data_IF_848947809866
#
_entry.id   IF_848947809866
#
_cell.length_a   1.000
_cell.length_b   1.000
_cell.length_c   1.000
_cell.angle_alpha   90.00
_cell.angle_beta   90.00
_cell.angle_gamma   90.00
#
_symmetry.space_group_name_H-M   'P 1'
#
loop_
_entity.id
_entity.type
_entity.pdbx_description
1 polymer ?
#
# COMPACT_ATOMS: atom_id res chain seq x y z
N UNK A 1 -22.99 -24.80 9.80
CA UNK A 1 -21.60 -24.08 9.96
C UNK A 1 -21.98 -23.02 10.27
N UNK A 2 -21.51 -22.02 11.69
CA UNK A 2 -21.99 -21.35 12.50
C UNK A 2 -21.25 -19.69 11.57
N UNK A 3 -22.16 -18.85 11.72
CA UNK A 3 -21.57 -17.57 10.86
C UNK A 3 -20.10 -17.16 12.00
N UNK A 4 -19.96 -17.42 13.28
CA UNK A 4 -19.16 -17.23 14.18
C UNK A 4 -17.73 -17.72 13.38
N UNK A 5 -18.03 -19.38 13.29
CA UNK A 5 -16.85 -20.40 12.98
C UNK A 5 -16.41 -20.00 11.64
N UNK A 6 -16.99 -19.56 10.76
CA UNK A 6 -16.61 -18.98 9.11
C UNK A 6 -16.32 -17.75 9.67
N UNK A 7 -16.39 -16.98 10.35
CA UNK A 7 -15.97 -15.41 10.41
C UNK A 7 -13.90 -15.97 11.16
N UNK A 8 -13.69 -16.57 12.20
CA UNK A 8 -12.89 -17.29 12.55
C UNK A 8 -11.76 -18.13 11.54
N UNK A 9 -12.20 -18.63 10.88
CA UNK A 9 -11.74 -19.60 9.89
C UNK A 9 -11.02 -18.80 8.80
N UNK A 10 -12.21 -17.75 8.55
CA UNK A 10 -11.35 -16.81 7.90
C UNK A 10 -9.83 -15.85 8.42
N UNK A 11 -10.79 -15.06 9.68
CA UNK A 11 -9.24 -14.79 10.29
C UNK A 11 -7.96 -15.28 10.76
N UNK A 12 -8.19 -16.87 10.88
CA UNK A 12 -6.71 -17.70 11.29
C UNK A 12 -5.89 -17.35 10.03
N UNK A 13 -6.69 -17.77 8.51
CA UNK A 13 -5.82 -17.84 7.53
C UNK A 13 -5.38 -16.46 6.88
N UNK A 14 -5.79 -15.09 7.37
CA UNK A 14 -5.17 -13.95 6.36
C UNK A 14 -5.83 -12.80 7.43
N UNK A 15 -5.33 -11.73 7.85
CA UNK A 15 -5.94 -10.58 8.09
C UNK A 15 -6.87 -9.74 7.14
N UNK A 16 -8.19 -9.42 7.20
CA UNK A 16 -9.05 -8.87 6.17
C UNK A 16 -9.75 -8.03 7.25
N UNK A 17 -10.07 -7.06 6.04
CA UNK A 17 -11.22 -5.37 6.53
C UNK A 17 -12.54 -5.85 7.13
N UNK A 18 -13.27 -5.06 7.84
CA UNK A 18 -14.72 -5.13 7.76
C UNK A 18 -15.33 -5.62 6.92
N UNK A 19 -14.79 -4.66 5.85
CA UNK A 19 -15.90 -5.20 3.95
C UNK A 19 -15.59 -6.47 3.82
N UNK A 20 -14.32 -6.92 3.73
CA UNK A 20 -13.97 -8.24 3.47
C UNK A 20 -14.56 -9.32 3.81
N UNK A 21 -14.46 -9.41 5.87
CA UNK A 21 -15.67 -9.99 6.15
C UNK A 21 -17.12 -10.11 6.13
N UNK A 22 -17.40 -9.01 5.62
CA UNK A 22 -19.08 -9.34 5.14
C UNK A 22 -19.03 -9.76 3.98
N UNK A 23 -18.29 -9.51 2.49
CA UNK A 23 -18.28 -10.11 1.74
C UNK A 23 -18.07 -11.58 1.89
N UNK A 24 -17.07 -12.00 2.44
CA UNK A 24 -16.93 -13.81 2.30
C UNK A 24 -18.12 -14.01 3.43
N UNK A 25 -18.60 -13.75 4.33
CA UNK A 25 -19.85 -14.51 5.16
C UNK A 25 -21.22 -14.20 3.99
N UNK A 26 -21.55 -13.40 3.12
CA UNK A 26 -22.40 -13.22 2.95
C UNK A 26 -22.11 -13.99 1.40
N UNK A 27 -20.94 -14.25 0.84
CA UNK A 27 -20.56 -15.62 -0.05
C UNK A 27 -20.68 -16.75 0.36
N UNK A 28 -21.05 -16.90 1.84
CA UNK A 28 -21.33 -18.28 2.30
C UNK A 28 -22.69 -18.56 2.58
N UNK A 29 -23.93 -17.58 2.78
CA UNK A 29 -24.95 -17.24 2.44
C UNK A 29 -25.60 -17.18 3.92
N UNK A 30 -25.04 -16.48 4.63
CA UNK A 30 -25.23 -16.15 6.17
C UNK A 30 -26.50 -14.80 5.53
N UNK A 31 -27.31 -14.37 6.92
CA UNK A 31 -28.18 -13.44 6.30
C UNK A 31 -27.52 -12.10 6.61
N UNK A 32 -28.16 -10.87 5.97
CA UNK A 32 -27.25 -9.32 6.37
C UNK A 32 -26.92 -9.05 7.88
N UNK A 33 -28.19 -9.42 8.46
CA UNK A 33 -28.07 -9.15 9.86
C UNK A 33 -27.54 -10.04 10.82
N UNK A 34 -27.36 -11.33 10.57
CA UNK A 34 -26.02 -11.71 10.99
C UNK A 34 -24.76 -11.90 10.87
N UNK A 35 -24.48 -11.17 9.45
CA UNK A 35 -22.93 -10.71 9.21
C UNK A 35 -22.60 -9.61 9.87
N UNK A 36 -23.67 -8.27 9.99
CA UNK A 36 -23.53 -7.17 10.85
C UNK A 36 -22.99 -7.23 12.14
N UNK A 37 -23.84 -8.24 13.06
CA UNK A 37 -23.93 -8.43 14.32
C UNK A 37 -22.40 -9.47 14.51
N UNK A 38 -22.29 -10.28 13.95
CA UNK A 38 -20.58 -10.58 13.93
C UNK A 38 -19.70 -9.91 13.89
N UNK A 39 -19.53 -8.95 12.80
CA UNK A 39 -18.62 -8.13 12.44
C UNK A 39 -18.56 -6.96 13.23
N UNK A 40 -19.83 -6.43 13.95
CA UNK A 40 -19.95 -5.53 15.17
C UNK A 40 -19.18 -6.09 16.51
N UNK A 41 -19.37 -6.82 16.62
CA UNK A 41 -18.67 -7.82 17.81
C UNK A 41 -17.23 -8.67 17.39
N UNK A 42 -16.89 -8.70 16.14
CA UNK A 42 -15.66 -8.91 15.86
C UNK A 42 -14.81 -7.62 16.05
N UNK A 43 -15.24 -6.56 15.85
CA UNK A 43 -14.79 -5.26 16.06
C UNK A 43 -14.65 -4.77 17.35
N UNK A 44 -15.71 -4.88 18.30
CA UNK A 44 -15.67 -4.57 19.65
C UNK A 44 -14.64 -5.35 20.00
N UNK A 45 -14.37 -6.27 20.08
CA UNK A 45 -13.28 -7.54 20.33
C UNK A 45 -11.85 -7.36 19.99
N UNK A 46 -11.80 -6.46 18.90
CA UNK A 46 -10.47 -6.21 18.38
C UNK A 46 -9.74 -6.98 17.53
N UNK A 47 -10.86 -8.21 16.94
CA UNK A 47 -9.97 -9.18 15.89
C UNK A 47 -10.28 -8.21 14.61
N UNK A 48 -11.41 -7.58 14.16
CA UNK A 48 -11.28 -6.42 13.30
C UNK A 48 -11.17 -5.34 13.35
N UNK A 49 -9.80 -4.41 12.83
CA UNK A 49 -10.03 -3.32 12.63
C UNK A 49 -8.76 -3.01 11.37
N UNK A 50 -9.66 -1.97 11.33
CA UNK A 50 -9.62 -1.45 9.61
C UNK A 50 -8.33 -0.58 10.39
N UNK A 51 -8.26 -0.09 11.27
CA UNK A 51 -7.31 1.19 10.98
C UNK A 51 -5.89 0.48 11.62
N UNK A 52 -5.64 -0.24 12.03
CA UNK A 52 -4.56 -1.39 12.49
C UNK A 52 -3.75 -2.28 11.21
N UNK A 53 -5.25 -2.52 10.29
CA UNK A 53 -4.77 -3.41 9.05
C UNK A 53 -4.14 -2.29 7.99
N UNK A 54 -4.94 -1.20 7.96
CA UNK A 54 -4.40 -0.07 7.02
C UNK A 54 -2.78 0.66 7.38
N UNK A 55 -2.88 0.82 8.78
CA UNK A 55 -1.73 1.03 8.82
C UNK A 55 -0.50 -0.09 8.66
N UNK A 56 -0.33 -1.09 9.41
CA UNK A 56 0.34 -2.31 8.80
C UNK A 56 0.47 -2.68 7.03
N UNK A 57 -0.27 -2.79 6.61
CA UNK A 57 -0.23 -2.84 5.28
C UNK A 57 0.13 -1.74 4.56
N UNK A 58 0.00 -0.43 4.70
CA UNK A 58 1.08 0.78 4.46
C UNK A 58 2.33 0.83 4.79
N UNK A 59 2.63 0.12 5.56
CA UNK A 59 4.69 -0.15 5.92
C UNK A 59 4.88 -0.81 5.52
N UNK A 60 3.97 -2.27 5.19
CA UNK A 60 4.67 -3.77 4.62
C UNK A 60 4.74 -3.35 3.15
N UNK A 61 3.46 -2.74 2.62
CA UNK A 61 3.55 -2.45 1.16
C UNK A 61 4.75 -1.21 0.82
N UNK A 62 5.13 -0.26 1.62
CA UNK A 62 5.93 0.57 1.16
C UNK A 62 7.97 0.11 1.10
N UNK A 63 7.93 -0.53 2.02
CA UNK A 63 9.44 -0.64 2.75
C UNK A 63 9.00 -2.33 1.92
N UNK A 64 8.69 -3.17 2.17
CA UNK A 64 8.78 -4.83 1.11
C UNK A 64 8.49 -4.74 -0.22
N UNK A 65 7.40 -4.44 -0.97
CA UNK A 65 7.34 -3.82 -1.90
C UNK A 65 7.47 -2.85 -2.53
N UNK A 66 8.13 -1.56 -1.99
CA UNK A 66 8.29 -0.85 -2.78
C UNK A 66 7.20 0.28 -3.58
N UNK A 67 6.17 0.51 -3.17
CA UNK A 67 4.79 0.70 -3.23
C UNK A 67 4.68 2.27 -2.67
N UNK A 68 4.55 3.35 -3.59
CA UNK A 68 4.15 4.83 -2.93
C UNK A 68 2.74 5.07 -2.55
N UNK A 69 2.65 5.86 -1.59
CA UNK A 69 1.29 6.45 -1.35
C UNK A 69 -0.02 5.99 -1.80
N UNK A 70 0.11 6.27 -3.12
CA UNK A 70 -1.02 6.31 -4.07
C UNK A 70 -1.84 4.88 -4.14
N UNK A 71 -0.34 3.94 -4.57
CA UNK A 71 -1.20 2.48 -4.98
C UNK A 71 -1.66 2.09 -4.10
N UNK A 72 -0.77 1.87 -2.82
CA UNK A 72 -1.29 2.07 -0.91
C UNK A 72 -3.03 2.45 -1.07
N UNK A 73 -3.46 3.46 -1.08
CA UNK A 73 -4.37 3.82 -1.15
C UNK A 73 -4.93 3.40 -1.88
N UNK A 74 -5.39 2.96 -3.31
CA UNK A 74 -6.00 1.87 -3.82
C UNK A 74 -5.80 0.85 -3.39
N UNK A 75 -5.13 0.17 -2.97
CA UNK A 75 -5.74 -1.26 -2.24
C UNK A 75 -6.30 -0.77 -1.23
N UNK A 76 -5.96 0.13 -0.34
CA UNK A 76 -7.31 -0.24 0.85
C UNK A 76 -8.30 0.47 0.38
N UNK A 77 -8.22 1.05 -0.27
CA UNK A 77 -9.91 1.00 -0.98
C UNK A 77 -10.84 -0.02 -1.44
N UNK A 78 -9.86 -0.51 -2.12
CA UNK A 78 -10.71 -2.11 -2.76
C UNK A 78 -10.46 -2.98 -1.87
N UNK A 79 -10.04 -3.16 -0.58
CA UNK A 79 -10.29 -3.43 0.61
C UNK A 79 -11.10 -3.42 1.10
N UNK A 80 -12.47 -2.16 0.89
CA UNK A 80 -13.48 -1.49 1.38
C UNK A 80 -13.06 -0.92 2.71
N UNK A 81 -11.59 -0.75 2.64
CA UNK A 81 -11.90 0.53 4.22
C UNK A 81 -12.24 1.60 4.17
N UNK A 82 -12.61 2.13 5.39
CA UNK A 82 -13.19 3.96 5.07
C UNK A 82 -12.11 5.01 4.41
N UNK A 83 -12.73 5.45 3.42
CA UNK A 83 -12.03 6.56 2.82
C UNK A 83 -11.17 7.37 4.07
N UNK A 84 -11.45 7.72 4.86
CA UNK A 84 -10.98 8.84 6.32
C UNK A 84 -10.05 7.71 6.82
N UNK A 85 -10.04 6.52 7.22
CA UNK A 85 -8.99 5.43 7.52
C UNK A 85 -7.96 5.34 6.98
N UNK A 86 -8.17 5.26 5.16
CA UNK A 86 -6.77 5.41 4.17
C UNK A 86 -6.32 6.57 4.56
N UNK A 87 -6.81 7.85 4.56
CA UNK A 87 -6.24 9.14 4.72
C UNK A 87 -5.48 9.45 5.25
N UNK A 88 -5.83 8.97 6.78
CA UNK A 88 -5.15 8.52 7.86
C UNK A 88 -3.82 7.63 7.41
N UNK A 89 -4.20 6.56 7.22
CA UNK A 89 -2.99 5.90 7.27
C UNK A 89 -1.55 5.89 6.29
N UNK A 90 -2.58 6.55 4.88
CA UNK A 90 -1.41 6.99 4.13
C UNK A 90 -0.62 8.61 4.45
N UNK A 91 -1.19 9.28 5.51
CA UNK A 91 -0.50 10.56 5.99
C UNK A 91 0.28 9.77 6.97
N UNK A 92 -0.06 9.04 7.52
CA UNK A 92 1.36 8.35 8.34
C UNK A 92 2.65 8.17 8.17
N UNK A 93 2.02 8.10 7.03
CA UNK A 93 4.05 7.88 5.72
C UNK A 93 4.94 8.71 6.07
N UNK A 94 5.91 8.97 6.28
CA UNK A 94 6.66 9.49 6.61
C UNK A 94 7.82 10.05 5.04
N UNK A 95 7.66 10.88 4.44
CA UNK A 95 8.41 11.20 3.36
C UNK A 95 9.57 10.85 3.01
N UNK A 96 10.46 11.14 3.90
CA UNK A 96 11.89 10.27 4.08
C UNK A 96 11.98 9.04 3.95
N UNK A 97 11.00 8.36 4.60
CA UNK A 97 10.86 6.95 3.96
C UNK A 97 10.27 6.28 2.91
N UNK A 98 9.45 6.86 2.69
CA UNK A 98 9.00 7.00 0.94
C UNK A 98 9.57 7.31 -0.03
N UNK A 99 10.58 8.44 -0.04
CA UNK A 99 11.62 9.01 -1.12
C UNK A 99 12.80 7.85 -0.85
N UNK A 100 12.99 7.41 -0.01
CA UNK A 100 14.27 6.48 0.56
C UNK A 100 13.61 5.22 0.01
N UNK A 101 12.34 4.54 -0.06
CA UNK A 101 11.56 3.37 -0.55
C UNK A 101 11.51 3.69 -2.04
N UNK A 102 11.55 4.69 -2.82
CA UNK A 102 11.80 5.44 -4.01
C UNK A 102 12.81 5.31 -4.28
N UNK A 103 14.30 5.62 -4.01
CA UNK A 103 15.50 5.70 -4.15
C UNK A 103 16.19 4.46 -4.58
N UNK A 104 15.64 3.18 -3.11
CA UNK A 104 16.04 2.33 -3.25
C UNK A 104 15.72 1.13 -4.57
N UNK A 105 14.55 1.55 -5.05
CA UNK A 105 13.51 0.55 -6.30
C UNK A 105 14.75 1.55 -7.55
N UNK A 106 14.73 2.63 -7.11
CA UNK A 106 15.36 3.18 -8.69
C UNK A 106 16.81 3.06 -9.05
N UNK A 107 17.67 3.02 -7.61
CA UNK A 107 18.96 2.23 -7.39
C UNK A 107 19.04 0.72 -8.39
N UNK A 108 18.17 0.07 -7.75
CA UNK A 108 18.19 -1.55 -8.00
C UNK A 108 17.74 -1.92 -9.87
N UNK A 109 17.13 -1.04 -10.20
CA UNK A 109 16.48 -0.86 -11.90
C UNK A 109 18.01 -0.17 -12.41
N UNK A 110 18.49 0.60 -12.00
CA UNK A 110 19.71 1.94 -13.14
C UNK A 110 20.12 0.83 -13.85
N UNK A 111 20.92 -0.24 -13.20
CA UNK A 111 22.45 -0.73 -13.66
C UNK A 111 21.36 -2.00 -15.42
N UNK A 112 20.09 -2.06 -15.13
CA UNK A 112 19.07 -2.94 -16.31
C UNK A 112 18.58 -2.09 -16.88
N UNK A 113 18.94 -0.60 -17.12
CA UNK A 113 18.29 0.07 -17.87
C UNK A 113 19.55 0.45 -18.98
N UNK A 114 19.54 0.16 -20.71
CA UNK A 114 20.13 0.77 -21.31
C UNK A 114 19.59 1.79 -22.00
N UNK A 115 20.57 2.43 -22.68
CA UNK A 115 20.32 3.94 -23.12
C UNK A 115 21.26 5.02 -22.66
N UNK A 116 21.00 6.36 -22.62
CA UNK A 116 21.48 7.30 -22.46
C UNK A 116 20.94 7.92 -20.89
N UNK A 117 21.71 8.69 -19.67
CA UNK A 117 21.51 8.52 -18.47
C UNK A 117 20.47 9.25 -18.45
N UNK A 118 19.96 10.24 -19.10
CA UNK A 118 18.49 11.20 -19.11
C UNK A 118 17.09 10.35 -19.46
N UNK A 119 17.53 9.46 -20.55
CA UNK A 119 16.79 8.27 -20.91
C UNK A 119 16.08 7.49 -19.74
N UNK A 120 17.05 7.24 -19.11
CA UNK A 120 17.31 6.22 -18.07
C UNK A 120 16.82 6.54 -16.98
N UNK A 121 16.67 7.83 -16.45
CA UNK A 121 16.00 9.31 -15.56
C UNK A 121 14.76 9.00 -16.00
N UNK A 122 14.44 9.29 -17.16
CA UNK A 122 12.60 9.60 -17.66
C UNK A 122 11.95 8.37 -17.19
N UNK A 123 12.21 7.37 -17.62
CA UNK A 123 12.27 5.47 -17.68
C UNK A 123 11.66 5.79 -16.41
N UNK A 124 12.36 5.64 -15.66
CA UNK A 124 12.76 5.73 -13.65
C UNK A 124 11.52 6.54 -13.32
N UNK A 125 11.35 7.66 -13.71
CA UNK A 125 10.48 8.82 -13.18
C UNK A 125 9.39 8.19 -13.74
N UNK A 126 8.79 7.55 -14.71
CA UNK A 126 7.53 6.89 -15.26
C UNK A 126 7.27 5.73 -14.25
N UNK A 127 8.73 4.63 -14.39
CA UNK A 127 8.16 3.54 -13.39
C UNK A 127 7.34 3.89 -12.29
N UNK A 128 8.57 4.68 -11.39
CA UNK A 128 8.19 4.90 -9.87
C UNK A 128 6.40 6.07 -10.31
N UNK A 129 5.97 6.43 -10.90
CA UNK A 129 5.00 7.07 -10.74
C UNK A 129 4.06 5.73 -10.94
N UNK A 130 4.59 5.18 -12.02
CA UNK A 130 3.25 4.24 -12.07
C UNK A 130 3.12 2.99 -10.85
N UNK A 131 4.25 2.95 -10.03
CA UNK A 131 4.14 2.13 -8.58
C UNK A 131 3.75 3.06 -7.47
N UNK A 132 2.81 4.44 -8.09
CA UNK A 132 2.11 4.93 -7.20
C UNK A 132 3.16 6.23 -6.30
N UNK A 133 4.27 6.32 -6.53
CA UNK A 133 5.04 7.25 -5.67
C UNK A 133 4.88 8.91 -5.72
N UNK A 134 4.73 9.28 -5.23
CA UNK A 134 3.98 10.80 -5.46
C UNK A 134 5.73 11.88 -5.57
N UNK A 135 5.26 12.86 -7.08
CA UNK A 135 6.29 13.65 -7.80
C UNK A 135 7.15 13.81 -6.86
N UNK A 136 7.04 14.53 -5.23
CA UNK A 136 8.13 14.71 -4.14
C UNK A 136 8.69 13.59 -4.24
N UNK A 137 8.62 12.41 -3.78
CA UNK A 137 9.28 11.39 -3.58
C UNK A 137 9.88 10.94 -4.74
N UNK A 138 9.49 10.88 -6.07
CA UNK A 138 10.31 10.78 -7.44
C UNK A 138 11.71 11.40 -7.75
N UNK A 139 11.14 12.59 -7.84
CA UNK A 139 12.36 13.86 -7.63
C UNK A 139 13.54 13.59 -6.61
N UNK A 140 13.08 13.71 -5.43
CA UNK A 140 14.09 13.26 -4.29
C UNK A 140 15.13 12.14 -4.87
N UNK A 141 14.22 10.73 -5.05
CA UNK A 141 14.91 9.68 -5.60
C UNK A 141 16.09 10.12 -6.36
N UNK A 142 15.46 10.69 -7.87
CA UNK A 142 16.12 10.88 -9.21
C UNK A 142 17.14 11.82 -8.71
N UNK A 143 17.51 12.81 -8.30
CA UNK A 143 18.00 13.25 -7.66
C UNK A 143 19.08 13.07 -6.82
N UNK A 144 18.98 12.45 -5.69
CA UNK A 144 19.80 11.71 -5.38
C UNK A 144 20.83 10.42 -6.25
N UNK A 145 20.07 9.94 -7.06
CA UNK A 145 20.55 8.66 -7.82
C UNK A 145 21.23 9.45 -8.78
N UNK A 146 20.72 10.72 -9.62
CA UNK A 146 21.91 11.68 -10.37
C UNK A 146 23.18 11.82 -10.04
N UNK A 147 23.09 12.17 -8.31
CA UNK A 147 23.99 12.82 -7.46
C UNK A 147 25.14 11.30 -7.24
N UNK A 148 24.77 10.46 -7.44
CA UNK A 148 25.34 8.94 -6.62
C UNK A 148 25.96 8.88 -8.27
N UNK A 149 25.78 8.75 -9.78
CA UNK A 149 26.30 8.50 -10.99
C UNK A 149 27.39 9.59 -11.53
N UNK A 150 27.43 11.02 -10.27
CA UNK A 150 27.87 11.79 -11.10
C UNK A 150 27.33 13.04 -12.19
N UNK A 151 25.95 12.72 -12.16
CA UNK A 151 25.20 13.26 -13.46
C UNK A 151 25.29 14.85 -13.03
N UNK A 152 25.81 15.15 -12.50
CA UNK A 152 25.41 16.96 -12.16
C UNK A 152 24.77 17.61 -12.80
N UNK A 153 24.89 17.08 -14.53
CA UNK A 153 24.55 18.54 -15.04
C UNK A 153 22.82 17.88 -16.14
N UNK A 154 22.63 16.49 -15.89
CA UNK A 154 21.31 16.25 -16.14
C UNK A 154 20.29 17.24 -16.08
N UNK A 155 19.78 18.05 -16.25
CA UNK A 155 18.51 18.84 -15.33
C UNK A 155 17.20 17.88 -15.89
N UNK A 156 16.65 17.06 -14.27
CA UNK A 156 16.13 16.06 -14.74
C UNK A 156 14.69 17.21 -14.02
#
# INVERSE_FOLDING_TARGET
>A
MAVREAAFALLGRRDCSCAEMRKYLQKKGFSPDCVERIVAELTAYGYLDDERLAKRRAHDRLREKGRGRRAIAGELLRMGIDPSVVRWAIASIDPEEEAEAAWGFARRKWPKLSGEPVDKLRALSVMLQRRGFPLSAVRRALQRLAAEQDLRACKV
#
